data_IF_882030975437
#
_entry.id   IF_882030975437
#
_cell.length_a   1.000
_cell.length_b   1.000
_cell.length_c   1.000
_cell.angle_alpha   90.00
_cell.angle_beta   90.00
_cell.angle_gamma   90.00
#
_symmetry.space_group_name_H-M   'P 1'
#
loop_
_entity.id
_entity.type
_entity.pdbx_description
1 polymer ?
#
# COMPACT_ATOMS: atom_id res chain seq x y z
N UNK A 1 6.36 -2.85 -18.04
CA UNK A 1 4.82 -4.35 -18.25
C UNK A 1 4.74 -4.98 -16.98
N UNK A 2 3.86 -4.40 -16.18
CA UNK A 2 3.84 -5.07 -14.58
C UNK A 2 3.22 -6.49 -14.67
N UNK A 3 3.74 -7.98 -14.66
CA UNK A 3 2.86 -9.02 -15.07
C UNK A 3 2.67 -9.35 -13.35
N UNK A 4 1.36 -9.28 -12.64
CA UNK A 4 0.84 -9.86 -11.43
C UNK A 4 0.53 -11.25 -11.88
N UNK A 5 1.12 -12.68 -11.69
CA UNK A 5 0.59 -13.50 -12.18
C UNK A 5 -0.04 -14.12 -10.81
N UNK A 6 -1.53 -13.86 -10.04
CA UNK A 6 -2.27 -14.30 -9.09
C UNK A 6 -3.06 -15.81 -9.55
N UNK A 7 -2.67 -16.57 -8.79
CA UNK A 7 -3.44 -17.59 -9.65
C UNK A 7 -4.29 -18.15 -8.47
N UNK A 8 -5.55 -17.92 -8.58
CA UNK A 8 -7.29 -18.08 -7.87
C UNK A 8 -7.38 -19.43 -8.24
N UNK A 9 -7.20 -19.67 -6.53
CA UNK A 9 -8.07 -21.41 -6.34
C UNK A 9 -9.90 -20.83 -5.82
N UNK A 10 -10.54 -21.12 -6.66
CA UNK A 10 -11.79 -20.97 -6.42
C UNK A 10 -12.81 -21.37 -5.26
N UNK A 11 -12.93 -19.94 -4.62
CA UNK A 11 -13.87 -20.88 -3.63
C UNK A 11 -14.99 -20.17 -3.73
N UNK A 12 -16.41 -20.94 -4.60
CA UNK A 12 -17.24 -20.52 -4.51
C UNK A 12 -17.99 -19.80 -3.11
N UNK A 13 -17.89 -18.56 -3.13
CA UNK A 13 -18.20 -17.44 -2.71
C UNK A 13 -19.09 -16.45 -3.47
N UNK A 14 -20.38 -16.43 -4.31
CA UNK A 14 -21.08 -15.49 -4.62
C UNK A 14 -21.15 -13.89 -4.05
N UNK A 15 -20.00 -13.48 -4.24
CA UNK A 15 -20.16 -12.00 -3.92
C UNK A 15 -21.67 -10.73 -4.67
N UNK A 16 -22.28 -10.50 -3.39
CA UNK A 16 -22.95 -9.96 -3.47
C UNK A 16 -22.54 -8.65 -4.04
N UNK A 17 -23.24 -7.98 -5.15
CA UNK A 17 -22.49 -6.64 -5.54
C UNK A 17 -23.00 -5.78 -5.45
N UNK A 18 -22.23 -4.74 -4.60
CA UNK A 18 -22.27 -3.96 -3.93
C UNK A 18 -22.26 -2.44 -5.09
N UNK A 19 -23.20 -2.45 -5.75
CA UNK A 19 -23.20 -1.11 -6.35
C UNK A 19 -22.30 -0.30 -5.33
N UNK A 20 -21.33 0.52 -5.97
CA UNK A 20 -20.80 1.39 -5.38
C UNK A 20 -21.15 2.67 -6.34
N UNK A 21 -21.83 3.72 -5.08
CA UNK A 21 -22.79 4.75 -6.31
C UNK A 21 -21.26 6.21 -6.50
N UNK A 22 -21.55 6.65 -7.73
CA UNK A 22 -20.96 7.38 -8.38
C UNK A 22 -20.28 8.82 -7.35
N UNK A 23 -21.18 8.72 -6.29
CA UNK A 23 -21.27 9.96 -5.20
C UNK A 23 -19.80 10.05 -4.36
N UNK A 24 -19.37 8.84 -4.44
CA UNK A 24 -17.77 8.50 -3.29
C UNK A 24 -16.61 9.05 -3.80
N UNK A 25 -16.34 9.80 -5.71
CA UNK A 25 -15.25 10.29 -5.58
C UNK A 25 -15.18 12.04 -5.31
N UNK A 26 -16.03 12.48 -4.42
CA UNK A 26 -16.14 13.69 -4.68
C UNK A 26 -15.15 14.50 -3.32
N UNK A 27 -14.75 13.52 -2.56
CA UNK A 27 -13.86 13.35 -1.30
C UNK A 27 -12.48 13.40 -1.39
N UNK A 28 -11.78 13.55 -3.09
CA UNK A 28 -10.31 13.25 -2.85
C UNK A 28 -9.36 14.93 -2.30
N UNK A 29 -9.10 14.21 -1.30
CA UNK A 29 -8.14 15.18 -0.27
C UNK A 29 -7.62 16.03 -1.24
N UNK A 30 -7.24 17.43 -1.43
CA UNK A 30 -6.60 17.90 -2.38
C UNK A 30 -5.22 17.93 -2.68
N UNK A 31 -4.71 17.41 -4.26
CA UNK A 31 -3.37 16.83 -4.74
C UNK A 31 -2.79 17.75 -4.08
N UNK A 32 -2.60 19.02 -3.47
CA UNK A 32 -1.87 19.61 -2.57
C UNK A 32 -0.78 19.03 -1.63
N UNK A 33 -1.33 18.44 -1.11
CA UNK A 33 -0.91 17.48 0.27
C UNK A 33 0.45 16.65 -0.45
N UNK A 34 -0.55 15.85 -1.90
CA UNK A 34 1.05 14.95 -2.31
C UNK A 34 2.30 15.82 -3.00
N UNK A 35 2.26 16.88 -3.09
CA UNK A 35 3.26 17.63 -4.13
C UNK A 35 4.38 18.34 -2.34
N UNK A 36 3.56 18.36 -0.89
CA UNK A 36 4.33 18.45 -0.17
C UNK A 36 5.12 17.73 0.56
N UNK A 37 4.90 16.41 0.42
CA UNK A 37 5.27 15.18 0.99
C UNK A 37 7.12 15.04 0.15
N UNK A 38 6.69 15.44 -0.96
CA UNK A 38 8.07 15.09 -2.03
C UNK A 38 8.83 16.25 -1.96
N UNK A 39 8.71 17.16 -1.33
CA UNK A 39 9.72 18.17 -1.27
C UNK A 39 11.23 18.02 -1.19
N UNK A 40 11.16 16.83 -0.08
CA UNK A 40 12.78 16.53 0.64
C UNK A 40 12.59 14.93 1.14
N UNK A 41 13.65 14.37 0.60
CA UNK A 41 13.83 12.55 1.24
C UNK A 41 13.97 13.28 2.74
N UNK A 42 13.30 12.45 3.56
CA UNK A 42 13.84 12.78 4.68
C UNK A 42 15.31 11.93 5.08
N UNK A 43 15.99 12.77 5.91
CA UNK A 43 17.06 12.01 6.83
C UNK A 43 16.99 11.85 8.00
N UNK A 44 15.62 12.09 8.92
CA UNK A 44 15.28 11.16 10.00
C UNK A 44 14.25 10.57 9.73
N UNK A 45 13.76 9.20 11.02
CA UNK A 45 12.83 8.15 10.27
C UNK A 45 11.68 8.83 10.67
N UNK A 46 10.50 8.85 10.10
CA UNK A 46 9.30 9.56 9.81
C UNK A 46 8.54 9.41 11.13
N UNK A 47 7.35 9.97 11.66
CA UNK A 47 6.77 9.61 12.63
C UNK A 47 5.62 8.69 11.95
N UNK A 48 5.58 7.60 11.90
CA UNK A 48 4.67 6.20 11.24
C UNK A 48 3.46 5.97 12.23
N UNK A 49 2.66 6.76 13.04
CA UNK A 49 2.37 6.12 14.23
C UNK A 49 1.12 4.42 13.79
N UNK A 50 0.50 4.60 12.45
CA UNK A 50 -0.46 3.75 11.71
C UNK A 50 0.03 2.11 11.45
N UNK A 51 1.64 2.41 10.71
CA UNK A 51 2.26 1.66 10.13
C UNK A 51 3.11 1.31 11.35
N UNK A 52 3.85 1.52 12.54
CA UNK A 52 4.31 0.88 13.77
C UNK A 52 3.07 0.12 14.68
N UNK A 53 1.77 -0.07 14.39
CA UNK A 53 1.52 -1.02 14.49
C UNK A 53 0.73 -1.80 13.54
N UNK A 54 1.42 -1.94 12.33
CA UNK A 54 1.43 -3.27 11.24
C UNK A 54 2.59 -4.25 11.89
N UNK A 55 2.30 -5.81 11.83
CA UNK A 55 2.93 -6.44 12.45
C UNK A 55 2.94 -7.34 11.28
N UNK A 56 1.43 -7.46 10.69
CA UNK A 56 1.46 -8.87 9.69
C UNK A 56 0.13 -8.41 9.15
N UNK A 57 -0.02 -8.84 7.98
CA UNK A 57 -0.73 -8.11 6.46
C UNK A 57 -2.45 -8.11 7.37
N UNK A 58 -2.63 -9.39 7.88
CA UNK A 58 -3.39 -9.23 8.70
C UNK A 58 -4.54 -8.50 9.64
N UNK A 59 -3.46 -7.70 10.33
CA UNK A 59 -3.68 -6.08 10.55
C UNK A 59 -4.40 -4.97 10.21
N UNK A 60 -4.05 -5.08 9.12
CA UNK A 60 -4.37 -4.46 7.82
C UNK A 60 -6.59 -4.35 7.74
N UNK A 61 -6.73 -6.02 7.88
CA UNK A 61 -8.32 -6.36 7.54
C UNK A 61 -9.20 -5.32 9.09
N UNK A 62 -8.54 -4.80 9.91
CA UNK A 62 -9.12 -3.61 11.25
C UNK A 62 -9.35 -2.80 10.86
N UNK A 63 -8.26 -2.35 9.82
CA UNK A 63 -8.06 -0.24 9.63
C UNK A 63 -9.42 0.11 8.85
N UNK A 64 -9.83 0.86 8.80
CA UNK A 64 -10.78 1.94 8.24
C UNK A 64 -10.26 2.25 6.21
N UNK A 65 -11.01 2.88 5.55
CA UNK A 65 -10.59 3.29 4.25
C UNK A 65 -9.79 4.41 4.87
N UNK A 66 -10.24 5.36 5.67
CA UNK A 66 -9.31 6.81 5.92
C UNK A 66 -8.31 6.28 6.32
N UNK A 67 -7.73 5.23 7.28
CA UNK A 67 -6.94 4.76 8.16
C UNK A 67 -5.78 3.97 6.95
N UNK A 68 -6.35 3.25 5.83
CA UNK A 68 -5.18 2.52 4.80
C UNK A 68 -4.83 3.82 4.13
N UNK A 69 -5.62 4.99 3.98
CA UNK A 69 -4.97 6.26 3.04
C UNK A 69 -4.09 6.21 3.96
N UNK A 70 -4.02 6.93 5.49
CA UNK A 70 -2.96 7.50 5.77
C UNK A 70 -1.73 6.62 6.47
N UNK A 71 -1.94 5.27 5.93
CA UNK A 71 -0.89 4.39 5.75
C UNK A 71 -0.36 4.40 4.96
N UNK A 72 -1.03 4.53 3.94
CA UNK A 72 -0.38 4.78 2.61
C UNK A 72 0.92 5.77 2.26
N UNK A 73 0.81 7.11 2.94
CA UNK A 73 0.98 8.22 3.25
C UNK A 73 2.29 8.13 4.21
N UNK A 74 2.19 7.01 5.07
CA UNK A 74 3.14 6.92 6.30
C UNK A 74 4.22 6.13 5.82
N UNK A 75 3.70 5.21 4.61
CA UNK A 75 4.64 3.88 4.02
C UNK A 75 5.08 4.13 3.37
N UNK A 76 4.64 5.93 2.06
CA UNK A 76 5.89 6.27 1.20
C UNK A 76 6.46 7.16 2.03
N UNK A 77 6.01 7.99 3.02
CA UNK A 77 7.38 8.57 3.81
C UNK A 77 8.47 7.59 4.48
N UNK A 78 8.11 6.61 4.96
CA UNK A 78 9.05 5.55 5.71
C UNK A 78 10.21 4.88 4.30
N UNK A 79 9.42 4.45 3.26
CA UNK A 79 10.00 4.16 2.03
C UNK A 79 11.20 5.15 1.81
N UNK A 80 10.65 6.38 1.45
CA UNK A 80 11.49 7.67 1.28
C UNK A 80 12.97 7.67 2.10
N UNK A 81 12.53 7.64 3.45
CA UNK A 81 13.54 7.79 4.14
C UNK A 81 14.52 6.64 4.00
N UNK A 82 14.03 5.42 3.94
CA UNK A 82 14.92 3.88 4.32
C UNK A 82 15.57 4.14 3.02
N UNK A 83 15.12 4.12 1.54
CA UNK A 83 15.68 4.17 0.41
C UNK A 83 16.77 5.11 0.12
N UNK A 84 16.39 6.16 0.67
CA UNK A 84 17.18 7.47 0.66
C UNK A 84 18.81 7.36 1.74
N UNK A 85 18.68 6.11 2.82
CA UNK A 85 19.64 6.17 3.51
C UNK A 85 20.19 4.64 3.00
N UNK A 86 19.64 3.92 1.73
CA UNK A 86 20.48 2.41 1.55
C UNK A 86 20.42 2.38 0.57
N UNK A 87 20.34 3.49 0.24
CA UNK A 87 19.81 3.62 -1.70
C UNK A 87 18.60 2.66 -2.23
N UNK A 88 18.40 2.72 -3.76
CA UNK A 88 17.42 2.00 -4.39
C UNK A 88 16.53 2.34 -5.09
N UNK A 89 15.79 1.58 -5.60
CA UNK A 89 14.42 2.23 -7.06
C UNK A 89 13.64 3.16 -6.54
N UNK A 90 13.70 4.19 -6.17
CA UNK A 90 12.43 4.97 -6.03
C UNK A 90 10.94 4.38 -6.36
N UNK A 91 10.81 5.21 -7.77
CA UNK A 91 9.66 5.46 -7.90
C UNK A 91 8.94 4.02 -8.71
N UNK A 92 9.90 3.24 -8.90
CA UNK A 92 8.91 1.80 -8.88
C UNK A 92 8.03 1.36 -7.27
N UNK A 93 8.71 1.52 -6.72
CA UNK A 93 8.27 1.39 -4.84
C UNK A 93 7.25 2.13 -4.76
N UNK A 94 7.32 3.66 -5.11
CA UNK A 94 6.43 4.49 -4.49
C UNK A 94 4.88 4.32 -5.18
N UNK A 95 5.13 3.83 -6.77
CA UNK A 95 4.14 3.66 -7.93
C UNK A 95 3.11 2.49 -7.43
N UNK A 96 3.46 1.33 -6.27
CA UNK A 96 2.90 0.59 -6.00
C UNK A 96 2.18 0.47 -4.38
N UNK A 97 2.32 1.61 -3.86
CA UNK A 97 2.18 1.02 -2.09
C UNK A 97 0.54 1.14 -1.99
N UNK A 98 -0.21 1.72 -2.91
CA UNK A 98 -1.47 1.88 -2.31
C UNK A 98 -2.13 0.24 -3.18
N UNK A 99 -1.31 -0.07 -3.89
CA UNK A 99 -1.26 -1.43 -4.62
C UNK A 99 -1.39 -2.43 -3.49
N UNK A 100 -0.36 -2.44 -3.16
CA UNK A 100 0.36 -3.55 -2.04
C UNK A 100 -0.36 -3.54 -0.93
N UNK A 101 -0.56 -2.22 -0.42
CA UNK A 101 -1.73 -2.13 0.81
C UNK A 101 -3.33 -2.99 0.54
N UNK A 102 -3.93 -2.38 -0.57
CA UNK A 102 -5.08 -3.08 -1.04
C UNK A 102 -4.74 -4.16 -1.57
N UNK A 103 -3.82 -5.32 -1.82
CA UNK A 103 -3.51 -6.23 -2.03
C UNK A 103 -3.64 -7.24 -0.54
N UNK A 104 -2.98 -6.34 0.80
CA UNK A 104 -2.62 -7.34 1.70
C UNK A 104 -4.28 -6.66 2.52
N UNK A 105 -4.76 -6.07 2.26
CA UNK A 105 -6.17 -5.85 2.85
C UNK A 105 -7.38 -7.12 2.04
N UNK A 106 -6.95 -7.19 1.00
CA UNK A 106 -8.59 -8.29 -0.04
C UNK A 106 -7.67 -9.72 0.48
N UNK A 107 -6.24 -9.84 0.15
CA UNK A 107 -6.09 -11.26 0.15
C UNK A 107 -6.21 -11.93 2.06
N UNK A 108 -6.05 -12.74 1.84
CA UNK A 108 -5.65 -13.40 3.15
C UNK A 108 -4.25 -14.59 3.30
N UNK A 109 -3.01 -13.63 3.16
CA UNK A 109 -1.79 -14.40 3.15
C UNK A 109 -1.48 -15.01 4.87
N UNK A 110 -1.16 -15.88 4.74
CA UNK A 110 -0.17 -16.55 3.48
C UNK A 110 -1.10 -17.26 2.43
N UNK A 111 -2.78 -18.03 2.58
CA UNK A 111 -3.07 -18.90 2.14
C UNK A 111 -3.23 -18.77 0.63
N UNK A 112 -3.73 -17.16 0.57
CA UNK A 112 -3.29 -16.10 -0.48
C UNK A 112 -1.71 -15.89 -1.52
N UNK A 113 -1.68 -16.69 -2.10
CA UNK A 113 -0.11 -16.42 -2.53
C UNK A 113 0.11 -15.00 -3.39
N UNK A 114 0.98 -14.17 -3.06
CA UNK A 114 1.67 -13.13 -3.93
C UNK A 114 2.84 -12.86 -4.09
N UNK A 115 2.88 -13.67 -6.04
CA UNK A 115 3.89 -13.31 -6.27
C UNK A 115 4.17 -12.07 -7.12
N UNK A 116 5.58 -11.89 -6.79
CA UNK A 116 6.67 -10.66 -7.06
C UNK A 116 7.36 -10.91 -8.03
N UNK A 117 6.78 -10.62 -9.21
CA UNK A 117 7.83 -10.73 -10.76
C UNK A 117 9.41 -10.14 -10.42
N UNK A 118 9.42 -8.72 -9.97
CA UNK A 118 10.84 -8.34 -9.19
C UNK A 118 10.58 -7.46 -8.62
N UNK A 119 11.47 -7.91 -7.36
CA UNK A 119 11.97 -7.48 -5.86
C UNK A 119 12.15 -6.05 -5.48
N UNK A 120 12.19 -5.14 -6.91
CA UNK A 120 12.24 -3.61 -6.62
C UNK A 120 10.96 -2.87 -6.58
N UNK A 121 10.00 -3.75 -6.71
CA UNK A 121 8.47 -3.54 -6.24
C UNK A 121 8.16 -3.94 -5.38
N UNK A 122 8.58 -4.31 -4.42
CA UNK A 122 8.29 -5.31 -3.53
C UNK A 122 8.21 -5.10 -2.01
N UNK A 123 9.01 -3.09 -1.79
CA UNK A 123 9.40 -2.70 -0.55
C UNK A 123 8.64 -3.01 -0.01
N UNK A 124 7.16 -2.22 0.16
CA UNK A 124 6.33 -1.86 0.69
C UNK A 124 5.92 -3.25 1.27
N UNK A 125 5.99 -4.51 0.71
CA UNK A 125 5.56 -5.40 1.17
C UNK A 125 6.31 -6.10 2.05
N UNK A 126 7.73 -6.01 2.37
CA UNK A 126 8.44 -6.00 3.09
C UNK A 126 8.57 -5.50 4.46
N UNK A 127 8.37 -4.35 4.25
CA UNK A 127 8.39 -3.49 5.81
C UNK A 127 7.49 -3.46 6.44
#
# INVERSE_FOLDING_TARGET
MVGIVGFMQQSTHSPQSKSLSASAIDSAAPLSNLQQTYAAIPRERPHTPLLDTVDAPIDLKAFSESQLITLADELRLFLLYSAGQSGGHFGANLGVIELTIALHYLLDAPQDQIVWDVGHQAYAHKV
#
